data_IF_279538845977
#
_entry.id   IF_279538845977
#
_cell.length_a   1.000
_cell.length_b   1.000
_cell.length_c   1.000
_cell.angle_alpha   90.00
_cell.angle_beta   90.00
_cell.angle_gamma   90.00
#
_symmetry.space_group_name_H-M   'P 1'
#
loop_
_entity.id
_entity.type
_entity.pdbx_description
1 polymer ?
#
# COMPACT_ATOMS: atom_id res chain seq x y z
N UNK A 1 -51.28 -52.77 -4.78
CA UNK A 1 -51.57 -53.55 -3.79
C UNK A 1 -51.12 -54.82 -4.27
N UNK A 2 -49.85 -55.56 -4.19
CA UNK A 2 -49.15 -56.62 -3.93
C UNK A 2 -48.34 -57.29 -2.88
N UNK A 3 -49.47 -57.39 -2.05
CA UNK A 3 -48.41 -57.85 -0.43
C UNK A 3 -47.35 -58.93 -0.84
N UNK A 4 -46.25 -59.27 -0.92
CA UNK A 4 -45.35 -60.08 -0.79
C UNK A 4 -45.49 -60.91 0.73
N UNK A 5 -45.77 -62.21 0.75
CA UNK A 5 -46.12 -62.72 2.52
C UNK A 5 -44.76 -62.69 3.10
N UNK A 6 -43.30 -62.71 2.52
CA UNK A 6 -42.49 -63.30 2.98
C UNK A 6 -41.53 -62.28 4.12
N UNK A 7 -42.33 -60.73 4.27
CA UNK A 7 -42.07 -59.57 5.28
C UNK A 7 -42.71 -60.17 6.89
N UNK A 8 -43.70 -61.19 6.69
CA UNK A 8 -43.97 -61.18 8.26
C UNK A 8 -43.36 -61.72 9.10
N UNK A 9 -42.18 -62.51 8.95
CA UNK A 9 -41.17 -63.24 9.77
C UNK A 9 -40.18 -62.73 10.25
N UNK A 10 -40.07 -61.48 10.45
CA UNK A 10 -38.78 -60.35 11.09
C UNK A 10 -39.19 -59.98 12.44
N UNK A 11 -40.62 -59.97 12.45
CA UNK A 11 -40.77 -59.31 13.88
C UNK A 11 -40.60 -57.61 14.31
N UNK A 12 -40.54 -56.62 12.94
CA UNK A 12 -40.41 -55.42 13.52
C UNK A 12 -42.07 -54.64 12.90
N UNK A 13 -42.41 -54.52 14.19
CA UNK A 13 -43.71 -53.18 14.22
C UNK A 13 -43.10 -52.27 14.96
N UNK A 14 -43.07 -51.26 14.09
CA UNK A 14 -43.16 -49.75 14.12
C UNK A 14 -43.83 -49.44 14.91
N UNK A 15 -44.21 -48.62 15.83
CA UNK A 15 -45.03 -47.57 16.54
C UNK A 15 -44.33 -45.89 16.14
N UNK A 16 -45.11 -45.42 15.13
CA UNK A 16 -45.25 -44.04 15.21
C UNK A 16 -45.99 -43.62 16.02
N UNK A 17 -45.66 -42.87 17.22
CA UNK A 17 -46.58 -41.73 17.85
C UNK A 17 -46.21 -41.74 18.99
N UNK A 18 -44.88 -41.23 19.21
CA UNK A 18 -44.20 -40.29 20.35
C UNK A 18 -43.35 -39.26 20.58
N UNK A 19 -43.84 -38.59 19.91
CA UNK A 19 -42.86 -37.24 19.14
C UNK A 19 -43.36 -35.88 19.75
N UNK A 20 -44.15 -35.72 21.09
CA UNK A 20 -44.81 -34.47 21.44
C UNK A 20 -44.74 -35.24 22.86
N UNK A 21 -43.98 -35.40 23.61
CA UNK A 21 -43.66 -34.92 24.65
C UNK A 21 -41.82 -35.14 24.94
N UNK A 22 -40.44 -34.50 24.44
CA UNK A 22 -39.65 -34.89 25.42
C UNK A 22 -38.69 -33.09 25.11
N UNK A 23 -40.00 -31.91 25.69
CA UNK A 23 -39.75 -30.61 25.42
C UNK A 23 -39.39 -30.44 27.39
N UNK A 24 -38.09 -30.44 28.23
CA UNK A 24 -37.34 -30.18 29.72
C UNK A 24 -36.90 -31.58 30.23
N UNK A 25 -35.70 -31.92 29.66
CA UNK A 25 -34.66 -32.49 30.15
C UNK A 25 -33.48 -32.08 29.39
N UNK A 26 -33.33 -30.92 29.48
CA UNK A 26 -31.55 -30.56 28.98
C UNK A 26 -31.06 -30.26 29.98
N UNK A 27 -30.51 -31.00 30.62
CA UNK A 27 -29.61 -31.24 31.62
C UNK A 27 -28.30 -30.59 30.85
N UNK A 28 -27.66 -29.72 31.40
CA UNK A 28 -26.26 -29.39 30.66
C UNK A 28 -25.26 -30.21 30.74
N UNK A 29 -24.57 -30.51 29.33
CA UNK A 29 -23.49 -31.60 29.25
C UNK A 29 -21.91 -31.06 30.21
N UNK A 30 -21.71 -32.05 30.93
CA UNK A 30 -20.46 -31.56 31.77
C UNK A 30 -19.29 -31.09 30.61
N UNK A 31 -18.03 -30.91 31.49
CA UNK A 31 -17.45 -30.18 30.81
C UNK A 31 -16.53 -31.03 29.79
N UNK A 32 -17.29 -31.63 28.47
CA UNK A 32 -16.32 -32.26 27.82
C UNK A 32 -15.03 -32.39 27.78
N UNK A 33 -14.11 -30.86 27.80
CA UNK A 33 -12.88 -30.68 27.79
C UNK A 33 -12.29 -31.51 28.54
N UNK A 34 -12.68 -31.83 30.09
CA UNK A 34 -11.80 -32.15 31.08
C UNK A 34 -11.52 -33.71 30.97
N UNK A 35 -12.55 -34.32 30.10
CA UNK A 35 -12.59 -35.76 29.82
C UNK A 35 -12.38 -36.27 28.69
N UNK A 36 -12.10 -35.67 27.92
CA UNK A 36 -11.00 -35.43 26.74
C UNK A 36 -10.04 -35.15 27.22
N UNK A 37 -9.25 -34.84 27.76
CA UNK A 37 -7.61 -34.84 28.32
C UNK A 37 -7.41 -35.66 28.74
N UNK A 38 -8.13 -36.23 29.62
CA UNK A 38 -8.00 -37.21 30.55
C UNK A 38 -8.34 -38.50 29.54
N UNK A 39 -8.69 -38.97 28.57
CA UNK A 39 -8.88 -39.87 27.61
C UNK A 39 -7.44 -40.06 26.76
N UNK A 40 -7.14 -38.66 25.98
CA UNK A 40 -6.09 -38.78 25.38
C UNK A 40 -4.74 -38.90 26.02
N UNK A 41 -4.33 -38.72 27.87
CA UNK A 41 -3.37 -39.01 28.31
C UNK A 41 -3.85 -40.58 28.88
N UNK A 42 -4.50 -41.43 29.08
CA UNK A 42 -4.64 -42.45 29.25
C UNK A 42 -4.59 -43.64 27.54
N UNK A 43 -4.55 -43.25 26.68
CA UNK A 43 -4.29 -43.61 24.91
C UNK A 43 -2.80 -43.19 24.74
N UNK A 44 -2.22 -41.94 25.21
CA UNK A 44 -1.13 -41.58 25.03
C UNK A 44 -0.01 -42.91 26.25
N UNK A 45 -0.80 -42.64 27.68
CA UNK A 45 0.13 -44.05 28.33
C UNK A 45 0.40 -45.52 28.12
N UNK A 46 -1.06 -45.92 27.86
CA UNK A 46 -1.24 -46.77 26.42
C UNK A 46 -0.41 -47.33 25.33
N UNK A 47 -0.25 -46.38 24.97
CA UNK A 47 0.30 -46.40 23.78
C UNK A 47 2.16 -46.67 24.14
N UNK A 48 2.67 -45.76 25.49
CA UNK A 48 3.84 -46.06 25.53
C UNK A 48 4.11 -47.43 26.13
N UNK A 49 3.31 -47.90 26.87
CA UNK A 49 3.00 -49.20 27.53
C UNK A 49 3.21 -50.08 26.48
N UNK A 50 2.50 -50.32 25.57
CA UNK A 50 2.36 -51.65 24.48
C UNK A 50 3.90 -51.46 23.41
N UNK A 51 4.41 -49.92 23.32
CA UNK A 51 5.87 -49.62 22.82
C UNK A 51 7.05 -50.86 23.44
N UNK A 52 7.12 -50.44 24.70
CA UNK A 52 7.61 -50.84 25.74
C UNK A 52 7.48 -52.77 25.74
N UNK A 53 6.05 -53.20 25.47
CA UNK A 53 6.11 -54.30 25.31
C UNK A 53 6.48 -55.10 23.77
N UNK A 54 7.04 -54.48 23.14
CA UNK A 54 7.06 -54.93 21.75
C UNK A 54 6.08 -54.48 20.66
N UNK A 55 4.47 -54.79 21.23
CA UNK A 55 3.36 -54.50 20.52
C UNK A 55 3.35 -52.74 19.66
N UNK A 56 4.21 -52.62 18.38
CA UNK A 56 4.35 -51.49 17.79
C UNK A 56 2.80 -51.28 17.33
N UNK A 57 2.02 -52.35 16.63
CA UNK A 57 1.05 -52.08 15.90
C UNK A 57 -0.14 -51.70 16.94
N UNK A 58 -0.56 -52.05 17.76
CA UNK A 58 -1.34 -52.20 18.73
C UNK A 58 -1.16 -50.21 19.29
N UNK A 59 0.18 -49.88 20.16
CA UNK A 59 0.74 -48.48 19.93
C UNK A 59 0.06 -47.79 19.44
N UNK A 60 0.63 -47.86 17.62
CA UNK A 60 0.00 -46.72 16.84
C UNK A 60 -1.69 -46.87 16.75
N UNK A 61 -2.24 -47.98 17.07
CA UNK A 61 -3.94 -47.90 16.44
C UNK A 61 -4.15 -46.94 18.10
N UNK A 62 -3.70 -47.06 18.87
CA UNK A 62 -4.08 -45.95 20.44
C UNK A 62 -3.58 -44.71 19.80
N UNK A 63 -2.71 -44.75 19.65
CA UNK A 63 -1.84 -43.14 18.41
C UNK A 63 -2.77 -42.43 17.70
N UNK A 64 -2.91 -43.22 17.18
CA UNK A 64 -4.03 -42.60 16.12
C UNK A 64 -5.72 -41.96 16.56
N UNK A 65 -5.81 -43.14 17.53
CA UNK A 65 -7.53 -42.64 18.03
C UNK A 65 -7.35 -41.02 19.17
N UNK A 66 -5.82 -41.24 19.71
CA UNK A 66 -5.72 -39.68 20.44
C UNK A 66 -5.83 -38.81 19.83
N UNK A 67 -5.02 -38.65 18.59
CA UNK A 67 -5.36 -37.78 17.28
C UNK A 67 -6.63 -37.53 16.62
N UNK A 68 -7.84 -38.56 16.69
CA UNK A 68 -8.64 -38.19 16.31
C UNK A 68 -10.07 -37.66 17.59
N UNK A 69 -9.53 -38.19 18.85
CA UNK A 69 -10.20 -37.29 19.92
C UNK A 69 -9.64 -35.68 20.07
N UNK A 70 -8.71 -35.79 19.94
CA UNK A 70 -8.21 -34.30 19.95
C UNK A 70 -7.13 -34.00 18.74
N UNK A 71 -7.36 -33.30 17.60
CA UNK A 71 -6.86 -32.82 16.77
C UNK A 71 -5.74 -32.23 16.57
N UNK A 72 -5.57 -30.96 18.24
CA UNK A 72 -4.86 -30.21 18.28
C UNK A 72 -3.93 -30.68 19.54
N UNK A 73 -3.84 -31.89 20.04
CA UNK A 73 -3.12 -32.03 20.77
C UNK A 73 -1.57 -32.61 20.20
N UNK A 74 -0.83 -31.77 20.18
CA UNK A 74 0.29 -31.31 20.23
C UNK A 74 1.42 -32.95 20.29
N UNK A 75 1.14 -33.10 21.50
CA UNK A 75 2.07 -34.47 21.99
C UNK A 75 1.62 -35.41 21.79
N UNK A 76 0.51 -35.82 21.26
CA UNK A 76 -0.05 -37.13 20.46
C UNK A 76 0.62 -37.15 19.05
N UNK A 77 0.25 -35.64 18.16
CA UNK A 77 1.00 -36.03 16.89
C UNK A 77 2.28 -36.36 16.97
N UNK A 78 3.33 -35.26 17.73
CA UNK A 78 4.48 -35.71 18.06
C UNK A 78 5.22 -37.14 18.09
N UNK A 79 4.40 -37.85 18.85
CA UNK A 79 4.47 -38.84 19.21
C UNK A 79 4.10 -40.39 18.21
N UNK A 80 3.05 -39.90 17.24
CA UNK A 80 2.57 -40.72 16.47
C UNK A 80 3.52 -40.82 15.46
N UNK A 81 3.76 -39.40 14.77
CA UNK A 81 5.21 -39.05 13.95
C UNK A 81 6.56 -39.70 14.18
N UNK A 82 6.80 -39.75 15.77
CA UNK A 82 7.77 -40.47 15.69
C UNK A 82 7.76 -42.12 15.96
N UNK A 83 6.43 -42.29 16.34
CA UNK A 83 6.43 -44.08 16.05
C UNK A 83 6.52 -44.31 15.07
N UNK A 84 5.90 -43.95 13.44
CA UNK A 84 6.12 -43.92 12.24
C UNK A 84 7.34 -44.16 11.84
N UNK A 85 8.10 -42.93 11.76
CA UNK A 85 9.37 -42.49 11.70
C UNK A 85 10.75 -43.69 12.37
N UNK A 86 10.03 -44.14 13.97
CA UNK A 86 10.72 -45.15 14.10
C UNK A 86 10.32 -46.83 14.08
N UNK A 87 9.28 -46.66 13.49
CA UNK A 87 9.01 -48.41 12.25
C UNK A 87 9.65 -48.12 10.77
N UNK A 88 10.19 -46.84 10.42
CA UNK A 88 10.75 -46.67 9.37
C UNK A 88 9.95 -45.86 8.23
N UNK A 89 8.84 -45.76 8.81
CA UNK A 89 7.57 -45.10 7.72
C UNK A 89 8.17 -43.56 7.77
N UNK A 90 8.78 -43.07 6.96
CA UNK A 90 9.62 -41.48 6.95
C UNK A 90 8.47 -40.59 6.75
N UNK A 91 8.18 -41.31 5.67
CA UNK A 91 6.54 -40.72 4.47
C UNK A 91 5.19 -40.38 5.64
N UNK A 92 5.17 -41.28 6.13
CA UNK A 92 3.90 -41.39 7.09
C UNK A 92 4.02 -40.37 8.34
N UNK A 93 5.70 -40.13 8.73
CA UNK A 93 5.94 -39.34 9.65
C UNK A 93 6.01 -38.27 9.43
N UNK A 94 6.40 -37.64 7.53
CA UNK A 94 6.17 -36.49 7.58
C UNK A 94 4.77 -35.72 6.93
N UNK A 95 3.88 -36.68 7.00
CA UNK A 95 2.64 -36.85 6.24
C UNK A 95 1.88 -35.91 7.79
N UNK A 96 1.81 -37.04 9.40
CA UNK A 96 1.19 -36.85 10.33
C UNK A 96 1.69 -35.10 10.43
N UNK A 97 3.31 -34.48 10.93
CA UNK A 97 3.35 -33.14 10.48
C UNK A 97 2.63 -32.27 10.17
N UNK A 98 2.15 -32.58 9.13
CA UNK A 98 1.49 -31.73 7.82
C UNK A 98 0.42 -31.89 8.10
N UNK A 99 -0.37 -32.77 8.93
CA UNK A 99 -1.61 -33.17 9.26
C UNK A 99 -1.76 -32.44 10.48
N UNK A 100 -1.21 -31.75 11.43
CA UNK A 100 -1.16 -31.08 12.60
C UNK A 100 -1.33 -29.65 11.97
N UNK A 101 -0.09 -29.32 11.39
CA UNK A 101 -0.53 -27.91 10.79
C UNK A 101 -1.79 -27.66 9.87
N UNK A 102 -2.52 -28.48 9.34
CA UNK A 102 -3.69 -28.36 8.49
C UNK A 102 -4.72 -27.91 9.86
N UNK A 103 -4.52 -28.78 10.68
CA UNK A 103 -5.73 -28.40 11.83
C UNK A 103 -5.00 -27.34 12.31
N UNK A 104 -4.06 -26.66 12.37
CA UNK A 104 -3.86 -25.02 13.22
C UNK A 104 -4.25 -24.17 12.60
N UNK A 105 -3.82 -24.01 10.91
CA UNK A 105 -4.30 -23.41 10.04
C UNK A 105 -5.39 -22.31 9.90
N UNK A 106 -6.89 -23.32 10.27
CA UNK A 106 -8.11 -22.69 10.59
C UNK A 106 -8.53 -22.15 11.97
N UNK A 107 -7.91 -22.64 12.64
CA UNK A 107 -8.20 -21.83 14.25
C UNK A 107 -7.33 -20.65 14.18
N UNK A 108 -6.02 -20.00 13.11
CA UNK A 108 -4.97 -19.01 13.46
C UNK A 108 -4.25 -19.22 13.95
N UNK A 109 -3.36 -20.57 14.37
CA UNK A 109 -2.48 -20.90 15.58
C UNK A 109 -1.54 -20.72 14.39
N UNK A 110 -0.99 -19.78 13.42
CA UNK A 110 0.27 -19.37 12.54
C UNK A 110 1.44 -19.68 13.40
N UNK A 111 1.78 -19.29 14.57
CA UNK A 111 3.06 -19.13 15.08
C UNK A 111 3.22 -20.94 16.01
N UNK A 112 2.44 -21.79 15.85
CA UNK A 112 2.39 -22.78 16.46
C UNK A 112 2.84 -23.68 14.86
N UNK A 113 2.01 -23.54 14.16
CA UNK A 113 2.51 -23.99 12.77
C UNK A 113 3.29 -24.23 12.68
N UNK A 114 4.30 -23.10 12.23
CA UNK A 114 5.60 -22.27 11.80
C UNK A 114 6.64 -23.30 12.66
N UNK A 115 6.58 -23.08 14.09
CA UNK A 115 6.99 -23.77 15.34
C UNK A 115 6.90 -25.39 14.63
N UNK A 116 6.12 -25.99 14.68
CA UNK A 116 5.90 -27.49 14.03
C UNK A 116 6.68 -27.90 12.35
N UNK A 117 6.52 -27.05 11.52
CA UNK A 117 7.37 -26.90 10.66
C UNK A 117 8.66 -27.23 10.68
N UNK A 118 9.00 -26.11 11.38
CA UNK A 118 10.82 -26.00 11.47
C UNK A 118 11.05 -27.00 12.47
N UNK A 119 10.73 -28.39 13.57
CA UNK A 119 10.28 -29.33 14.26
C UNK A 119 10.40 -30.54 13.23
N UNK A 120 9.37 -30.51 12.34
CA UNK A 120 9.13 -31.60 11.66
C UNK A 120 10.59 -31.92 10.26
N UNK A 121 11.09 -30.49 9.65
CA UNK A 121 12.26 -30.26 9.11
C UNK A 121 13.27 -30.56 9.53
N UNK A 122 13.39 -30.45 10.61
CA UNK A 122 14.57 -30.77 11.35
C UNK A 122 14.81 -32.15 11.66
N UNK A 123 13.90 -32.88 12.47
CA UNK A 123 13.73 -34.27 12.57
C UNK A 123 13.73 -35.06 11.03
N UNK A 124 13.43 -34.43 9.65
CA UNK A 124 12.88 -35.46 8.61
C UNK A 124 13.54 -34.80 7.27
N UNK A 125 13.82 -33.46 7.64
CA UNK A 125 14.53 -32.76 6.20
C UNK A 125 13.42 -32.46 5.40
N UNK A 126 13.86 -32.23 3.84
CA UNK A 126 12.79 -31.31 3.08
C UNK A 126 11.81 -32.22 2.49
N UNK A 127 11.13 -33.03 3.27
CA UNK A 127 10.20 -33.71 2.23
C UNK A 127 9.19 -32.69 1.74
N UNK A 128 8.88 -34.04 1.52
CA UNK A 128 7.19 -33.35 0.20
C UNK A 128 6.13 -32.50 1.28
N UNK A 129 5.90 -33.57 1.60
CA UNK A 129 4.65 -33.05 2.77
C UNK A 129 4.86 -31.99 3.94
N UNK A 130 5.99 -31.29 3.74
CA UNK A 130 6.38 -30.28 4.52
C UNK A 130 7.03 -29.35 4.14
N UNK A 131 7.21 -29.21 2.55
CA UNK A 131 7.10 -28.22 1.57
C UNK A 131 5.74 -27.85 1.59
N UNK A 132 4.79 -28.77 1.07
CA UNK A 132 3.59 -28.19 1.07
C UNK A 132 2.58 -27.84 2.28
N UNK A 133 2.95 -27.73 3.38
CA UNK A 133 2.95 -27.55 5.02
C UNK A 133 3.39 -25.99 4.73
N UNK A 134 4.45 -25.74 4.16
CA UNK A 134 4.93 -24.28 4.52
C UNK A 134 4.41 -23.42 3.42
N UNK A 135 3.90 -23.86 2.41
CA UNK A 135 3.46 -23.38 1.03
C UNK A 135 1.70 -22.94 1.79
N UNK A 136 1.02 -23.45 2.19
CA UNK A 136 -0.16 -23.55 3.16
C UNK A 136 0.63 -22.47 3.81
N UNK A 137 1.67 -22.17 5.37
CA UNK A 137 1.28 -21.85 6.06
C UNK A 137 1.95 -20.12 5.38
N UNK A 138 2.93 -20.04 4.18
CA UNK A 138 3.22 -18.83 3.42
C UNK A 138 1.57 -18.28 2.41
N UNK A 139 0.91 -19.25 2.18
CA UNK A 139 -0.38 -18.50 2.05
C UNK A 139 -1.36 -18.04 2.84
N UNK A 140 -1.60 -18.51 4.10
CA UNK A 140 -2.01 -18.29 5.35
C UNK A 140 -1.64 -16.81 6.11
N UNK A 141 -0.50 -16.46 5.65
CA UNK A 141 0.34 -15.71 6.35
C UNK A 141 0.11 -14.41 5.35
N UNK A 142 -0.06 -14.59 3.68
CA UNK A 142 0.17 -13.87 2.87
C UNK A 142 -1.63 -13.28 2.97
N UNK A 143 -2.64 -13.87 3.36
CA UNK A 143 -3.59 -13.49 3.60
C UNK A 143 -3.84 -12.93 4.76
N UNK A 144 -3.27 -12.59 5.75
CA UNK A 144 -3.26 -11.60 6.51
C UNK A 144 -2.78 -10.04 6.59
N UNK A 145 -1.64 -10.09 5.44
CA UNK A 145 -1.14 -9.10 5.09
C UNK A 145 -2.83 -8.29 4.24
N UNK A 146 -3.01 -7.36 4.75
CA UNK A 146 -3.72 -5.97 3.60
C UNK A 146 -2.99 -6.32 2.26
N UNK A 147 -4.02 -6.94 1.58
CA UNK A 147 -3.11 -5.74 -0.01
C UNK A 147 -3.32 -4.58 -0.12
N UNK A 148 -1.80 -4.50 -0.35
CA UNK A 148 -1.10 -2.91 -0.48
C UNK A 148 -2.28 -1.74 -1.02
N UNK A 149 -2.89 -0.94 -0.93
CA UNK A 149 -3.61 0.23 -1.39
C UNK A 149 -2.93 0.57 -2.57
N UNK A 150 -3.73 0.43 -3.40
CA UNK A 150 -3.26 0.99 -5.03
C UNK A 150 -2.86 2.47 -4.90
N UNK A 151 -1.76 1.76 -5.00
CA UNK A 151 -0.71 3.25 -4.92
C UNK A 151 -1.44 3.94 -6.46
N UNK A 152 -2.41 4.88 -6.08
CA UNK A 152 -2.73 5.88 -7.00
C UNK A 152 -1.44 6.33 -7.76
N UNK A 153 -1.96 6.06 -9.08
CA UNK A 153 -0.47 6.47 -9.95
C UNK A 153 -0.25 8.23 -10.03
N UNK A 154 0.76 8.44 -9.28
CA UNK A 154 0.99 9.69 -9.49
C UNK A 154 0.58 10.74 -10.88
N UNK A 155 0.42 11.35 -10.88
CA UNK A 155 -0.19 12.05 -12.51
C UNK A 155 1.66 12.21 -12.56
N UNK A 156 1.64 12.01 -14.07
CA UNK A 156 2.76 12.19 -14.81
C UNK A 156 3.27 13.74 -14.97
N UNK A 157 4.30 14.12 -14.63
CA UNK A 157 4.72 15.85 -14.40
C UNK A 157 4.43 16.22 -15.68
N UNK A 158 3.78 17.24 -16.03
CA UNK A 158 3.51 18.38 -17.25
C UNK A 158 4.41 18.91 -17.09
N UNK A 159 5.33 18.91 -18.30
CA UNK A 159 6.64 20.10 -18.36
C UNK A 159 5.13 21.56 -18.98
N UNK A 160 4.86 22.27 -17.99
CA UNK A 160 4.39 23.32 -18.95
C UNK A 160 5.06 24.33 -19.39
N UNK A 161 4.76 25.08 -20.80
CA UNK A 161 5.50 26.06 -20.88
C UNK A 161 5.56 27.26 -20.20
N UNK A 162 6.51 27.77 -20.76
CA UNK A 162 6.85 29.50 -19.85
C UNK A 162 6.58 30.71 -20.75
N UNK A 163 5.63 31.35 -20.44
CA UNK A 163 5.05 32.60 -20.96
C UNK A 163 6.34 33.77 -21.30
N UNK A 164 7.11 33.99 -22.42
CA UNK A 164 8.09 35.01 -22.32
C UNK A 164 7.88 36.42 -22.39
N UNK A 165 8.12 37.43 -21.28
CA UNK A 165 8.51 38.61 -20.79
C UNK A 165 9.42 39.12 -21.34
N UNK A 166 9.34 40.82 -21.89
CA UNK A 166 10.72 41.55 -21.91
C UNK A 166 10.31 42.52 -20.61
N UNK A 167 11.20 42.86 -20.18
CA UNK A 167 11.23 44.25 -19.65
C UNK A 167 12.07 45.54 -19.37
N UNK A 168 11.56 46.38 -19.13
CA UNK A 168 12.17 47.80 -18.95
C UNK A 168 11.94 48.04 -17.44
N UNK A 169 13.05 48.55 -16.97
CA UNK A 169 12.95 49.09 -15.31
C UNK A 169 12.70 50.67 -15.24
N UNK A 170 11.75 51.42 -14.66
CA UNK A 170 11.41 52.59 -14.62
C UNK A 170 11.79 53.11 -13.01
N UNK A 171 12.34 54.04 -13.00
CA UNK A 171 12.73 54.71 -11.60
C UNK A 171 12.29 56.27 -11.83
N UNK A 172 11.56 56.62 -10.42
CA UNK A 172 11.25 58.41 -10.35
C UNK A 172 12.00 58.58 -8.50
N UNK A 173 12.98 57.71 -8.25
CA UNK A 173 13.91 58.16 -7.03
C UNK A 173 13.36 57.21 -5.95
N UNK A 174 12.10 57.51 -5.45
CA UNK A 174 11.60 56.63 -4.43
C UNK A 174 10.93 55.10 -4.57
N UNK A 175 10.57 55.16 -6.34
CA UNK A 175 9.57 54.22 -6.34
C UNK A 175 10.33 53.68 -8.08
N UNK A 176 10.41 52.41 -7.62
CA UNK A 176 10.57 51.31 -8.96
C UNK A 176 9.42 50.61 -9.24
N UNK A 177 9.32 50.75 -11.22
CA UNK A 177 8.81 49.77 -11.49
C UNK A 177 9.17 49.30 -12.52
N UNK A 178 8.70 47.76 -12.53
CA UNK A 178 9.09 47.14 -14.17
C UNK A 178 8.14 47.31 -15.20
N UNK A 179 8.40 47.96 -16.39
CA UNK A 179 7.19 47.62 -17.56
C UNK A 179 7.63 46.56 -18.09
N UNK A 180 6.62 45.39 -17.91
CA UNK A 180 6.52 43.59 -18.58
C UNK A 180 6.02 44.12 -19.85
N UNK A 181 6.57 43.57 -20.69
CA UNK A 181 5.79 43.12 -22.24
C UNK A 181 5.89 41.81 -22.71
N UNK A 182 4.98 40.82 -23.28
CA UNK A 182 5.17 39.71 -23.40
C UNK A 182 3.96 39.08 -24.20
N UNK A 183 4.11 37.67 -23.65
CA UNK A 183 3.16 37.01 -24.30
C UNK A 183 3.03 36.43 -26.31
N UNK A 184 2.44 35.63 -26.12
CA UNK A 184 2.66 34.76 -27.57
C UNK A 184 0.74 34.86 -28.28
N UNK A 185 0.85 34.91 -29.34
CA UNK A 185 -0.45 34.52 -29.77
C UNK A 185 -1.33 33.20 -29.15
N UNK A 186 -0.27 31.80 -28.59
CA UNK A 186 -0.58 30.87 -28.29
C UNK A 186 -1.05 31.04 -26.18
N UNK A 187 0.16 31.85 -25.83
CA UNK A 187 0.20 31.95 -24.21
C UNK A 187 0.08 33.80 -24.53
N UNK A 188 -1.13 34.09 -24.37
CA UNK A 188 -1.99 35.32 -24.22
C UNK A 188 -2.20 35.60 -22.64
N UNK A 189 -1.67 36.52 -21.97
CA UNK A 189 -1.51 36.24 -20.71
C UNK A 189 -2.61 37.31 -19.99
N UNK A 190 -3.28 37.10 -19.40
CA UNK A 190 -4.73 37.78 -19.05
C UNK A 190 -4.15 38.92 -17.73
N UNK A 191 -2.95 38.20 -16.60
CA UNK A 191 -2.93 39.12 -15.76
C UNK A 191 -1.20 38.45 -15.59
N UNK A 192 -0.63 39.09 -14.54
CA UNK A 192 0.79 38.77 -13.88
C UNK A 192 1.12 38.44 -12.39
N UNK A 193 1.26 37.77 -11.59
CA UNK A 193 1.36 37.48 -10.58
C UNK A 193 2.89 37.99 -10.08
N UNK A 194 3.79 38.55 -9.11
CA UNK A 194 4.65 38.33 -8.41
C UNK A 194 5.01 37.95 -7.14
N UNK A 195 5.51 36.23 -7.40
CA UNK A 195 5.96 35.23 -6.01
C UNK A 195 7.38 36.10 -4.86
N UNK A 196 7.04 35.63 -3.84
CA UNK A 196 8.40 35.46 -3.31
C UNK A 196 9.03 33.83 -3.55
N UNK A 197 10.49 33.78 -2.54
CA UNK A 197 11.27 32.66 -2.94
C UNK A 197 10.05 31.36 -2.26
N UNK A 198 9.01 31.84 -1.19
CA UNK A 198 8.05 30.62 -0.32
C UNK A 198 6.95 30.65 -1.29
N UNK A 199 6.84 30.85 -2.46
CA UNK A 199 5.80 30.82 -3.53
C UNK A 199 4.31 31.61 -3.20
N UNK A 200 4.50 32.47 -1.81
CA UNK A 200 3.54 33.62 -1.23
C UNK A 200 3.53 35.07 -2.22
N UNK A 201 2.38 35.21 -2.97
CA UNK A 201 1.35 36.45 -4.03
C UNK A 201 2.12 37.85 -3.19
N UNK A 202 2.96 38.21 -3.94
CA UNK A 202 3.28 39.70 -3.77
C UNK A 202 2.37 40.34 -3.92
N UNK A 203 2.13 40.60 -5.66
CA UNK A 203 1.06 41.64 -5.60
C UNK A 203 0.72 40.99 -7.31
N UNK A 204 -0.25 40.73 -8.01
CA UNK A 204 -1.35 41.10 -9.14
C UNK A 204 -1.64 41.97 -9.96
N UNK A 205 -1.69 41.85 -11.39
CA UNK A 205 -1.84 42.85 -11.92
C UNK A 205 -2.26 42.51 -13.22
N UNK A 206 -3.61 43.07 -13.66
CA UNK A 206 -3.73 42.37 -14.61
C UNK A 206 -3.40 42.97 -16.39
N UNK A 207 -2.95 42.22 -17.35
CA UNK A 207 -2.85 42.81 -18.51
C UNK A 207 -3.02 43.57 -19.14
N UNK A 208 -2.61 44.69 -20.12
CA UNK A 208 -3.48 45.27 -20.73
C UNK A 208 -3.17 44.74 -22.31
N UNK A 209 -3.97 44.31 -23.30
CA UNK A 209 -3.66 43.83 -24.60
C UNK A 209 -3.11 44.61 -25.48
N UNK A 210 -2.30 44.23 -26.18
CA UNK A 210 -1.24 45.05 -27.53
C UNK A 210 -2.21 44.65 -28.62
N UNK A 211 -2.47 45.96 -29.29
CA UNK A 211 -2.91 45.67 -31.12
C UNK A 211 -1.89 45.67 -31.53
N UNK A 212 -1.96 44.51 -32.63
CA UNK A 212 -1.31 43.99 -33.62
C UNK A 212 -0.12 45.68 -34.21
N UNK A 213 0.41 45.93 -33.87
CA UNK A 213 1.58 46.63 -34.70
C UNK A 213 2.10 47.92 -33.93
N UNK A 214 1.27 47.89 -32.61
CA UNK A 214 0.88 49.01 -31.44
C UNK A 214 2.59 48.94 -30.49
N UNK A 215 3.47 49.69 -31.10
CA UNK A 215 5.11 49.32 -30.53
C UNK A 215 4.67 49.37 -29.25
N UNK A 216 5.32 48.82 -27.67
CA UNK A 216 5.46 48.87 -26.74
C UNK A 216 6.74 49.53 -26.20
N UNK A 217 6.99 49.76 -25.32
CA UNK A 217 8.29 50.48 -25.10
C UNK A 217 9.52 49.48 -25.00
N UNK A 218 9.48 48.19 -24.65
CA UNK A 218 10.75 47.34 -24.46
C UNK A 218 11.16 47.09 -25.90
N UNK A 219 12.50 47.10 -26.03
CA UNK A 219 13.34 47.05 -27.49
C UNK A 219 12.86 45.49 -28.00
N UNK A 220 12.72 45.33 -29.41
CA UNK A 220 12.43 43.96 -29.74
C UNK A 220 13.78 43.77 -29.99
N UNK A 221 14.23 42.48 -29.54
CA UNK A 221 15.75 41.69 -30.32
C UNK A 221 15.41 41.62 -31.90
N UNK A 222 16.10 41.62 -32.87
CA UNK A 222 15.97 41.03 -33.80
C UNK A 222 15.46 39.63 -34.39
N UNK A 223 14.37 39.24 -34.81
CA UNK A 223 13.96 37.74 -34.90
C UNK A 223 13.13 37.56 -33.96
N UNK A 224 12.77 38.59 -33.07
CA UNK A 224 11.49 38.49 -31.86
C UNK A 224 9.82 38.43 -32.21
N UNK A 225 9.34 38.30 -31.67
CA UNK A 225 7.87 38.49 -31.75
C UNK A 225 6.98 39.46 -30.68
N UNK A 226 6.36 40.47 -31.88
CA UNK A 226 5.59 41.68 -30.44
C UNK A 226 5.00 40.63 -29.67
N UNK A 227 4.89 41.46 -28.31
CA UNK A 227 4.71 40.68 -26.97
C UNK A 227 2.35 41.32 -27.56
N UNK A 228 1.74 40.15 -27.22
CA UNK A 228 0.39 40.62 -27.29
C UNK A 228 -0.07 41.16 -25.87
N UNK A 229 0.74 41.42 -24.65
CA UNK A 229 -0.01 42.29 -23.76
C UNK A 229 1.21 42.95 -23.03
N UNK A 230 1.06 44.01 -22.25
CA UNK A 230 1.91 44.32 -21.51
C UNK A 230 0.95 44.41 -19.67
N UNK A 231 1.95 44.66 -18.93
CA UNK A 231 1.56 45.21 -17.60
C UNK A 231 2.62 46.10 -16.95
N UNK A 232 2.36 47.36 -15.65
CA UNK A 232 3.43 47.38 -14.73
C UNK A 232 3.22 46.78 -13.49
N UNK A 233 4.24 46.52 -13.09
CA UNK A 233 4.48 45.72 -11.32
C UNK A 233 5.52 46.77 -10.70
N UNK A 234 5.21 47.07 -9.36
CA UNK A 234 5.73 47.60 -8.77
C UNK A 234 7.18 46.92 -7.86
N UNK A 235 8.36 47.40 -7.74
CA UNK A 235 9.46 46.39 -7.69
C UNK A 235 10.43 47.01 -6.35
N UNK A 236 11.12 46.28 -5.34
CA UNK A 236 11.74 46.97 -4.31
C UNK A 236 13.19 47.21 -5.10
N UNK A 237 14.09 48.11 -4.20
CA UNK A 237 15.41 48.74 -4.90
C UNK A 237 16.25 47.30 -4.55
N UNK A 238 15.77 46.24 -4.00
CA UNK A 238 17.32 44.85 -4.34
C UNK A 238 16.11 44.22 -5.27
N UNK A 239 15.24 43.65 -5.89
CA UNK A 239 15.07 43.22 -6.58
C UNK A 239 15.66 44.48 -8.21
N UNK A 240 15.69 45.54 -8.13
CA UNK A 240 16.28 46.31 -9.02
C UNK A 240 17.79 46.13 -9.41
N UNK A 241 18.03 46.04 -7.72
CA UNK A 241 20.05 46.08 -7.83
C UNK A 241 20.32 44.51 -8.63
N UNK A 242 20.02 43.55 -8.49
CA UNK A 242 19.90 42.14 -8.75
C UNK A 242 19.72 41.91 -9.90
N UNK A 243 18.72 42.83 -10.84
CA UNK A 243 18.99 42.85 -11.98
C UNK A 243 19.98 43.60 -12.60
N UNK A 244 20.05 44.45 -12.38
CA UNK A 244 21.49 45.67 -12.53
C UNK A 244 22.68 44.47 -12.76
N UNK A 245 22.80 43.63 -11.30
CA UNK A 245 24.01 42.49 -11.30
C UNK A 245 23.64 41.39 -12.25
N UNK A 246 22.63 41.56 -13.51
CA UNK A 246 22.49 40.62 -13.74
C UNK A 246 22.01 38.91 -13.07
N UNK A 247 21.44 39.21 -11.81
CA UNK A 247 20.85 38.08 -11.31
C UNK A 247 19.44 37.82 -11.76
N UNK A 248 18.85 36.74 -11.62
CA UNK A 248 17.24 36.90 -11.01
C UNK A 248 17.10 37.24 -9.79
N UNK A 249 16.62 38.72 -9.17
CA UNK A 249 16.22 39.08 -8.14
C UNK A 249 15.39 38.14 -7.07
N UNK A 250 15.00 37.93 -6.05
CA UNK A 250 14.36 37.04 -5.04
C UNK A 250 12.94 37.45 -5.18
N UNK A 251 12.49 37.43 -6.23
CA UNK A 251 11.09 37.60 -7.02
C UNK A 251 10.95 36.17 -7.82
N UNK A 252 9.93 35.65 -8.19
CA UNK A 252 8.92 34.61 -9.35
C UNK A 252 8.35 35.43 -10.21
N UNK A 253 8.03 35.27 -11.18
CA UNK A 253 6.85 35.73 -12.25
C UNK A 253 6.07 34.96 -12.65
N UNK A 254 4.82 34.94 -12.47
CA UNK A 254 3.77 33.93 -13.47
C UNK A 254 2.51 34.84 -13.84
N UNK A 255 2.28 34.24 -15.33
CA UNK A 255 1.29 35.22 -15.81
C UNK A 255 0.25 33.56 -16.31
N UNK A 256 -1.11 34.73 -15.75
CA UNK A 256 -1.97 33.44 -16.44
C UNK A 256 -2.81 33.70 -17.47
N UNK A 257 -2.40 32.58 -18.31
CA UNK A 257 -3.26 31.95 -19.37
C UNK A 257 -4.61 31.06 -19.06
N UNK A 258 -5.61 31.35 -19.62
CA UNK A 258 -7.05 30.75 -19.80
C UNK A 258 -6.69 30.58 -18.01
N UNK A 259 -7.04 30.06 -17.38
CA UNK A 259 -7.54 29.37 -15.91
C UNK A 259 -6.35 28.98 -15.13
N UNK A 260 -4.91 28.94 -16.06
CA UNK A 260 -4.12 28.61 -15.34
C UNK A 260 -2.51 29.68 -15.15
N UNK A 261 -1.77 29.85 -14.02
CA UNK A 261 -0.69 30.39 -13.58
C UNK A 261 0.72 29.90 -14.23
N UNK A 262 1.01 29.87 -15.42
CA UNK A 262 2.13 29.84 -16.16
C UNK A 262 3.60 30.16 -15.43
N UNK A 263 4.40 30.04 -15.55
CA UNK A 263 5.87 30.75 -14.80
C UNK A 263 6.57 31.49 -16.44
N UNK A 264 6.62 32.71 -15.83
CA UNK A 264 7.15 33.95 -16.84
C UNK A 264 8.67 33.80 -17.21
N UNK A 265 9.14 33.75 -18.58
CA UNK A 265 10.71 33.70 -18.38
C UNK A 265 10.64 35.69 -19.27
N UNK A 266 11.79 35.84 -18.15
CA UNK A 266 11.78 37.22 -18.23
C UNK A 266 13.53 37.46 -18.87
N UNK A 267 12.89 38.11 -20.12
CA UNK A 267 14.35 39.02 -20.69
C UNK A 267 14.86 40.81 -20.54
N UNK A 268 15.45 40.37 -19.66
CA UNK A 268 16.25 41.70 -19.50
C UNK A 268 16.29 42.89 -20.90
N UNK A 269 15.91 43.71 -21.53
CA UNK A 269 15.70 44.91 -22.67
C UNK A 269 17.32 45.65 -22.44
N UNK A 270 17.61 45.82 -20.74
CA UNK A 270 19.01 46.71 -20.38
C UNK A 270 17.84 48.51 -20.87
N UNK A 271 16.63 48.44 -20.57
CA UNK A 271 16.00 49.64 -20.87
C UNK A 271 16.14 50.50 -19.25
N UNK A 272 16.67 51.26 -19.13
CA UNK A 272 16.61 52.12 -17.66
C UNK A 272 15.75 53.16 -18.28
N UNK A 273 14.51 53.23 -17.87
CA UNK A 273 13.63 55.07 -17.97
C UNK A 273 14.08 55.87 -16.46
N UNK A 274 14.30 57.34 -16.53
CA UNK A 274 14.04 58.13 -15.44
C UNK A 274 15.07 57.90 -14.35
N UNK A 275 16.09 56.89 -14.32
CA UNK A 275 17.76 57.13 -13.98
C UNK A 275 18.53 58.43 -14.69
N UNK A 276 18.98 59.05 -13.65
CA UNK A 276 19.86 59.99 -13.93
C UNK A 276 21.04 59.01 -14.29
N UNK A 277 21.79 59.40 -15.16
CA UNK A 277 23.13 58.57 -15.81
C UNK A 277 23.84 58.72 -14.59
N UNK A 278 24.75 57.48 -13.96
CA UNK A 278 25.78 57.89 -13.32
C UNK A 278 27.21 58.31 -13.83
N UNK A 279 27.24 59.71 -13.52
CA UNK A 279 28.86 60.01 -14.43
C UNK A 279 29.55 59.71 -13.71
N UNK A 280 30.30 58.15 -14.74
CA UNK A 280 31.48 57.93 -14.07
C UNK A 280 32.53 58.94 -14.40
N UNK A 281 33.07 58.94 -13.20
CA UNK A 281 34.21 60.07 -12.94
C UNK A 281 35.20 59.11 -12.91
N UNK A 282 35.62 59.46 -14.14
CA UNK A 282 37.44 58.61 -14.68
C UNK A 282 38.45 59.62 -14.02
N UNK A 283 38.69 59.16 -13.08
CA UNK A 283 40.07 59.66 -12.45
C UNK A 283 40.90 58.38 -12.18
#
# INVERSE_FOLDING_TARGET
>A
MSDDPRLAALGLEQPSAALEEAGSALSAPAPEDGRNRSDIEALKEGAAMLTQAGNRVAALALMWSAVAIDPLDLGAHRRLAAMLANAGDVEGAANEYARYIDFLLPVGELPRATMELAYGATMLGGHMALIEAAEKIATAVRALVPAPAEIASLPAPRLLPKVPFRFCVHDDGDLHWMQLEGGTGELAPSAVRVLDLDDNVIETRKCIPLAPGQKGHARLPEGESAGVAWVVIGVSSDVVAAFDAGGAGPIRFEARVGEEWLSAQLSDTGCRIGRKALKVAVS
#
